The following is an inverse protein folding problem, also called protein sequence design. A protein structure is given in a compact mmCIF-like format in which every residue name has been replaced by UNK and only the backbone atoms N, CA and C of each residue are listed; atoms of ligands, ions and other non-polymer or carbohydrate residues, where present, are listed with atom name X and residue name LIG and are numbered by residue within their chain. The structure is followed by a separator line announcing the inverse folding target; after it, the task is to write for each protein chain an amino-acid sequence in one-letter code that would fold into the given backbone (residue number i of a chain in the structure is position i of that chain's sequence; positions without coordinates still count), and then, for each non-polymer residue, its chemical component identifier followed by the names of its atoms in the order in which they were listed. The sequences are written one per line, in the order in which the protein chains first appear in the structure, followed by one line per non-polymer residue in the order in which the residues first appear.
data_IF_323723666105
#
_entry.id   IF_323723666105
#
_cell.length_a   1.000
_cell.length_b   1.000
_cell.length_c   1.000
_cell.angle_alpha   90.00
_cell.angle_beta   90.00
_cell.angle_gamma   90.00
#
_symmetry.space_group_name_H-M   'P 1'
#
loop_
_entity.id
_entity.type
_entity.pdbx_description
1 polymer ?
#
# COMPACT_ATOMS: atom_id res chain seq x y z
N UNK A 1 -18.27 1.78 -8.93
CA UNK A 1 -18.36 1.69 -7.38
C UNK A 1 -19.74 1.62 -6.65
N UNK A 2 -20.49 2.54 -6.36
CA UNK A 2 -21.84 1.95 -5.99
C UNK A 2 -22.72 1.37 -6.65
N UNK A 3 -22.62 1.21 -7.81
CA UNK A 3 -23.57 -0.19 -8.75
C UNK A 3 -23.66 -1.34 -8.06
N UNK A 4 -22.20 -1.82 -7.49
CA UNK A 4 -22.40 -2.84 -7.29
C UNK A 4 -22.10 -3.60 -6.17
N UNK A 5 -22.54 -2.41 -5.15
CA UNK A 5 -21.87 -2.42 -3.62
C UNK A 5 -23.22 -3.07 -3.08
N UNK A 6 -24.21 -3.33 -3.89
CA UNK A 6 -25.29 -4.26 -3.12
C UNK A 6 -25.08 -5.66 -3.66
N UNK A 7 -24.01 -6.79 -4.86
CA UNK A 7 -24.07 -7.85 -5.47
C UNK A 7 -23.94 -8.80 -4.38
N UNK A 8 -24.12 -9.84 -4.60
CA UNK A 8 -24.35 -10.96 -3.62
C UNK A 8 -22.67 -11.44 -4.01
N UNK A 9 -21.54 -11.38 -2.54
CA UNK A 9 -20.32 -11.47 -2.62
C UNK A 9 -19.32 -10.33 -2.94
N UNK A 10 -19.73 -9.46 -3.36
CA UNK A 10 -19.04 -8.06 -3.62
C UNK A 10 -19.23 -7.48 -2.13
N UNK A 11 -18.15 -6.56 -1.31
CA UNK A 11 -17.82 -6.20 0.15
C UNK A 11 -17.31 -5.12 -0.34
N UNK A 12 -17.54 -3.67 -0.37
CA UNK A 12 -16.65 -2.35 -0.40
C UNK A 12 -17.13 -1.67 0.74
N UNK A 13 -15.27 -0.66 1.19
CA UNK A 13 -15.59 -0.62 1.99
C UNK A 13 -14.21 0.84 2.02
N UNK A 14 -15.32 2.48 2.24
CA UNK A 14 -13.92 3.63 2.13
C UNK A 14 -13.11 3.31 3.87
N UNK A 15 -11.38 3.26 4.19
CA UNK A 15 -10.82 3.42 5.32
C UNK A 15 -10.02 4.34 5.24
N UNK A 16 -10.58 5.37 6.21
CA UNK A 16 -9.70 6.64 6.33
C UNK A 16 -8.33 6.49 7.11
N UNK A 17 -7.36 6.94 7.04
CA UNK A 17 -5.75 6.60 7.43
C UNK A 17 -6.16 7.23 8.77
N UNK A 18 -6.63 7.96 9.84
CA UNK A 18 -6.77 8.08 11.15
C UNK A 18 -5.97 8.45 12.01
N UNK A 19 -4.56 9.37 11.11
CA UNK A 19 -3.57 9.94 11.53
C UNK A 19 -2.29 8.81 11.91
N UNK A 20 -2.43 8.20 11.22
CA UNK A 20 -1.73 6.95 11.31
C UNK A 20 -0.34 7.57 10.20
N UNK A 21 0.60 7.64 10.18
CA UNK A 21 1.72 8.28 9.45
C UNK A 21 2.84 6.82 8.77
N UNK A 22 2.30 6.73 7.82
CA UNK A 22 3.48 5.79 6.68
C UNK A 22 2.71 4.44 6.42
N UNK A 23 1.33 4.60 5.54
CA UNK A 23 0.75 3.59 4.97
C UNK A 23 -0.33 3.15 5.12
N UNK A 24 -1.02 1.79 4.78
CA UNK A 24 -1.46 1.12 4.77
C UNK A 24 -2.18 1.62 6.38
N UNK A 25 -3.26 1.78 6.95
CA UNK A 25 -4.03 1.75 8.25
C UNK A 25 -3.90 0.37 8.84
N UNK A 26 -3.93 0.49 9.68
CA UNK A 26 -4.13 -0.82 10.70
C UNK A 26 -5.73 -1.93 10.43
N UNK A 27 -6.60 -1.03 10.40
CA UNK A 27 -7.89 -1.14 9.83
C UNK A 27 -7.58 -2.00 8.34
N UNK A 28 -6.84 -1.35 7.32
CA UNK A 28 -6.74 -1.97 6.29
C UNK A 28 -6.25 -3.47 5.91
N UNK A 29 -4.98 -3.65 6.58
CA UNK A 29 -4.52 -4.76 7.21
C UNK A 29 -5.39 -5.94 7.83
N UNK A 30 -6.31 -5.18 8.86
CA UNK A 30 -7.35 -6.57 9.61
C UNK A 30 -8.37 -6.79 8.64
N UNK A 31 -8.52 -5.98 7.81
CA UNK A 31 -9.96 -5.99 6.16
C UNK A 31 -9.17 -6.92 5.74
N UNK A 32 -7.41 -7.00 5.18
CA UNK A 32 -7.10 -7.83 3.96
C UNK A 32 -7.26 -9.37 4.53
N UNK A 33 -6.60 -9.41 6.07
CA UNK A 33 -6.76 -10.46 6.91
C UNK A 33 -8.39 -11.39 7.11
N UNK A 34 -9.09 -10.54 7.60
CA UNK A 34 -10.64 -11.20 7.26
C UNK A 34 -10.87 -11.19 5.57
N UNK A 35 -10.73 -10.85 4.99
CA UNK A 35 -11.02 -11.28 3.10
C UNK A 35 -10.27 -12.45 3.06
N UNK A 36 -9.55 -12.34 3.26
CA UNK A 36 -8.48 -13.58 3.44
C UNK A 36 -8.76 -15.03 3.60
N UNK A 37 -8.97 -14.73 5.14
CA UNK A 37 -9.84 -15.96 6.04
C UNK A 37 -10.94 -16.27 5.49
N UNK A 38 -11.88 -15.45 4.75
CA UNK A 38 -13.20 -16.03 4.65
C UNK A 38 -12.84 -16.66 3.23
N UNK A 39 -12.01 -16.29 2.46
CA UNK A 39 -11.36 -17.16 1.16
C UNK A 39 -12.18 -16.35 -0.08
N UNK A 40 -12.30 -15.10 0.13
CA UNK A 40 -12.31 -14.27 -1.29
C UNK A 40 -11.15 -14.36 -2.13
N UNK A 41 -11.83 -14.70 -3.24
CA UNK A 41 -10.68 -14.88 -4.32
C UNK A 41 -10.27 -13.79 -4.97
N UNK A 42 -11.05 -12.41 -4.84
CA UNK A 42 -10.25 -11.65 -5.50
C UNK A 42 -10.22 -10.20 -4.15
N UNK A 43 -9.59 -9.94 -3.76
CA UNK A 43 -9.77 -8.60 -2.98
C UNK A 43 -8.54 -7.65 -3.58
N UNK A 44 -9.21 -6.21 -4.01
CA UNK A 44 -8.94 -5.15 -4.83
C UNK A 44 -8.81 -4.25 -3.09
N UNK A 45 -7.70 -3.59 -3.51
CA UNK A 45 -7.59 -2.25 -2.34
C UNK A 45 -6.97 -1.25 -3.92
N UNK A 46 -7.68 -0.41 -3.39
CA UNK A 46 -7.28 1.22 -3.86
C UNK A 46 -6.85 1.84 -2.76
N UNK A 47 -5.87 2.71 -3.46
CA UNK A 47 -4.21 3.75 -2.82
C UNK A 47 -5.69 5.23 -3.24
N UNK A 48 -5.55 6.43 -2.75
CA UNK A 48 -6.04 7.50 -3.03
C UNK A 48 -5.37 8.21 -3.68
N UNK A 49 -3.88 8.02 -4.32
CA UNK A 49 -2.71 7.95 -5.23
C UNK A 49 -2.38 10.06 -4.34
N UNK A 50 -0.62 9.49 -4.83
CA UNK A 50 0.05 10.52 -4.45
C UNK A 50 0.31 10.79 -2.73
N UNK A 51 1.42 9.90 -2.14
CA UNK A 51 1.93 9.91 -0.58
C UNK A 51 3.05 9.18 -0.56
N UNK A 52 3.12 8.47 0.91
CA UNK A 52 3.85 7.29 1.04
C UNK A 52 3.61 6.14 1.26
N UNK A 53 2.22 5.95 0.87
CA UNK A 53 1.19 5.05 1.12
C UNK A 53 1.06 4.00 -0.04
N UNK A 54 1.74 4.63 -1.04
CA UNK A 54 1.60 3.56 -2.43
C UNK A 54 2.89 2.59 -1.90
N UNK A 55 3.81 2.62 -1.31
CA UNK A 55 4.85 1.59 -1.10
C UNK A 55 4.45 0.86 -0.10
N UNK A 56 2.95 0.97 1.01
CA UNK A 56 2.81 0.40 2.01
C UNK A 56 1.54 -1.05 1.06
N UNK A 57 1.31 -0.20 -0.05
CA UNK A 57 0.24 -0.81 -0.97
C UNK A 57 0.84 -2.10 -1.45
N UNK A 58 1.79 -1.77 -1.99
CA UNK A 58 3.05 -2.41 -2.67
C UNK A 58 3.40 -3.48 -2.43
N UNK A 59 3.67 -3.87 -0.73
CA UNK A 59 4.32 -4.64 0.07
C UNK A 59 2.83 -5.80 0.49
N UNK A 60 1.32 -4.82 0.24
CA UNK A 60 0.71 -5.78 0.74
C UNK A 60 -0.73 -6.61 -0.38
N UNK A 61 -0.21 -6.42 -1.57
CA UNK A 61 -0.49 -6.99 -3.22
C UNK A 61 0.03 -8.01 -3.29
N UNK A 62 -0.56 -8.68 -4.44
CA UNK A 62 0.63 -9.85 -4.78
C UNK A 62 0.45 -9.06 -5.99
N UNK A 63 -0.54 -8.39 -7.16
CA UNK A 63 -0.14 -7.93 -8.25
C UNK A 63 -0.75 -6.06 -7.89
N UNK A 64 0.18 -5.88 -8.52
CA UNK A 64 -0.10 -4.26 -8.56
C UNK A 64 -0.19 -3.31 -10.09
N UNK A 65 -1.43 -2.97 -10.03
CA UNK A 65 -1.92 -2.03 -10.97
C UNK A 65 -1.78 -0.38 -10.92
N UNK A 66 -0.79 0.06 -11.79
CA UNK A 66 -0.78 1.44 -12.01
C UNK A 66 -1.81 1.87 -13.15
N UNK A 67 -2.51 2.78 -12.86
CA UNK A 67 -3.59 3.50 -13.55
C UNK A 67 -2.80 4.81 -13.85
N UNK A 68 -2.87 4.97 -15.30
CA UNK A 68 -2.48 6.24 -15.83
C UNK A 68 -3.57 6.58 -16.71
N UNK A 69 -3.67 7.91 -16.83
CA UNK A 69 -4.76 8.58 -18.14
C UNK A 69 -3.80 9.42 -19.49
N UNK A 70 -4.45 9.44 -20.39
CA UNK A 70 -3.35 10.43 -21.58
C UNK A 70 -3.54 11.43 -20.94
N UNK A 71 -2.26 12.16 -20.68
CA UNK A 71 -1.52 12.96 -19.95
C UNK A 71 -2.08 14.77 -21.47
N UNK A 72 -2.33 15.80 -21.07
CA UNK A 72 -1.84 17.31 -22.25
C UNK A 72 -0.50 17.66 -21.87
N UNK A 73 0.14 16.93 -21.33
CA UNK A 73 1.76 16.99 -20.60
C UNK A 73 2.71 16.33 -20.47
N UNK A 74 3.75 16.39 -19.82
CA UNK A 74 4.92 15.69 -18.81
C UNK A 74 4.54 14.63 -18.12
N UNK A 75 3.53 13.65 -18.23
CA UNK A 75 2.96 13.20 -17.08
C UNK A 75 3.68 12.03 -16.72
N UNK A 76 4.50 11.33 -17.43
CA UNK A 76 5.29 10.52 -17.47
C UNK A 76 6.75 10.86 -16.84
N UNK A 77 7.15 12.18 -16.11
CA UNK A 77 7.77 12.11 -14.94
C UNK A 77 7.27 11.97 -13.48
N UNK A 78 5.57 12.45 -13.63
CA UNK A 78 4.96 12.54 -12.15
C UNK A 78 4.58 11.25 -12.20
N UNK A 79 5.31 9.54 -12.95
CA UNK A 79 5.40 8.42 -12.17
C UNK A 79 6.60 8.62 -11.28
N UNK A 80 6.02 8.97 -10.18
CA UNK A 80 7.57 8.82 -8.97
C UNK A 80 8.05 7.12 -9.78
N UNK A 81 8.99 7.57 -9.22
CA UNK A 81 10.28 6.13 -9.63
C UNK A 81 9.79 5.02 -9.05
N UNK A 82 9.13 5.06 -7.92
CA UNK A 82 8.75 3.76 -7.11
C UNK A 82 7.73 3.25 -7.51
N UNK A 83 6.80 3.88 -7.81
CA UNK A 83 5.64 2.85 -8.38
C UNK A 83 5.54 2.44 -10.10
N UNK A 84 6.61 3.12 -10.86
CA UNK A 84 7.33 2.65 -11.80
C UNK A 84 7.70 1.47 -11.94
N UNK A 85 8.89 1.31 -10.71
CA UNK A 85 9.88 0.69 -10.67
C UNK A 85 8.76 -0.54 -9.74
N UNK A 86 7.46 -0.61 -9.17
CA UNK A 86 7.21 -1.44 -8.89
C UNK A 86 6.25 -2.36 -8.92
N UNK A 87 5.74 -1.44 -9.94
CA UNK A 87 4.41 -1.60 -10.57
C UNK A 87 4.35 -3.07 -11.65
N UNK A 88 3.10 -3.78 -11.29
CA UNK A 88 3.33 -5.12 -12.25
C UNK A 88 2.61 -5.06 -13.50
N UNK A 89 1.61 -4.58 -13.93
CA UNK A 89 0.87 -3.85 -14.76
C UNK A 89 0.13 -2.66 -15.29
N UNK A 90 0.34 -1.92 -16.29
CA UNK A 90 0.19 -0.59 -16.26
C UNK A 90 -1.15 -0.28 -17.32
N UNK A 91 -2.38 0.39 -16.85
CA UNK A 91 -3.02 0.79 -17.52
C UNK A 91 -3.25 1.95 -17.54
N UNK A 92 -3.16 2.20 -19.19
CA UNK A 92 -3.73 3.81 -19.70
C UNK A 92 -5.23 3.67 -20.04
N UNK A 93 -5.72 4.07 -18.85
CA UNK A 93 -7.46 4.54 -18.96
C UNK A 93 -7.94 5.68 -19.66
N UNK A 94 -9.01 5.45 -20.00
CA UNK A 94 -9.70 7.08 -21.31
C UNK A 94 -8.76 6.94 -22.30
N UNK A 95 -8.38 5.90 -22.79
CA UNK A 95 -7.30 5.72 -23.88
C UNK A 95 -8.22 6.09 -25.50
N UNK A 96 -9.61 6.60 -25.47
CA UNK A 96 -10.44 7.27 -26.13
C UNK A 96 -9.82 8.77 -26.68
N UNK A 97 -9.22 9.68 -25.66
CA UNK A 97 -8.90 10.52 -25.50
C UNK A 97 -7.43 10.88 -26.65
N UNK A 98 -7.27 12.28 -27.03
CA UNK A 98 -5.78 12.68 -28.04
C UNK A 98 -4.59 12.65 -26.92
N UNK A 99 -4.14 11.89 -27.67
CA UNK A 99 -2.34 11.74 -27.05
C UNK A 99 -2.41 10.23 -26.25
N UNK A 100 -3.31 9.32 -26.34
CA UNK A 100 -3.26 7.92 -25.76
C UNK A 100 -2.51 7.44 -26.54
N UNK A 101 -2.03 7.37 -27.94
CA UNK A 101 -1.18 6.46 -28.76
C UNK A 101 0.35 7.24 -28.63
N UNK A 102 0.58 8.26 -28.13
CA UNK A 102 1.91 8.59 -28.13
C UNK A 102 2.09 8.42 -26.69
N UNK A 103 1.05 8.53 -25.37
CA UNK A 103 1.58 7.56 -24.11
C UNK A 103 1.94 6.24 -23.80
N UNK A 104 1.18 5.63 -24.40
CA UNK A 104 1.12 4.50 -25.22
C UNK A 104 2.57 3.83 -25.40
N UNK A 105 3.59 4.43 -26.27
CA UNK A 105 4.55 4.06 -26.83
C UNK A 105 5.30 4.55 -25.80
N UNK A 106 5.32 6.12 -25.37
CA UNK A 106 6.32 6.36 -24.38
C UNK A 106 6.53 5.42 -22.72
N UNK A 107 4.72 5.06 -22.90
CA UNK A 107 5.18 3.96 -21.31
C UNK A 107 6.02 2.36 -21.68
N UNK A 108 5.46 1.82 -23.24
CA UNK A 108 6.54 0.89 -23.62
C UNK A 108 7.58 0.85 -23.64
N UNK A 109 8.25 2.11 -24.25
CA UNK A 109 9.86 2.13 -24.43
C UNK A 109 9.81 2.47 -22.65
N UNK A 110 9.65 3.05 -21.85
CA UNK A 110 10.34 3.18 -20.50
C UNK A 110 10.35 1.91 -20.01
N UNK A 111 8.99 1.07 -20.08
CA UNK A 111 8.98 -0.30 -19.56
C UNK A 111 10.21 -1.05 -20.24
N UNK A 112 10.02 -1.03 -21.27
CA UNK A 112 11.21 -2.18 -22.12
C UNK A 112 12.54 -2.11 -21.95
N UNK A 113 12.98 -0.67 -21.06
CA UNK A 113 14.40 -0.06 -20.90
C UNK A 113 14.60 -1.21 -19.12
N UNK A 114 13.25 -1.87 -18.53
CA UNK A 114 13.54 -2.17 -17.35
C UNK A 114 13.87 -3.70 -17.14
N UNK A 115 15.32 -3.54 -17.01
CA UNK A 115 16.60 -4.60 -16.91
C UNK A 115 16.71 -5.62 -15.62
N UNK A 116 15.57 -5.37 -14.69
CA UNK A 116 15.39 -6.23 -13.29
C UNK A 116 13.99 -6.81 -13.17
N UNK A 117 13.99 -8.25 -13.43
CA UNK A 117 12.72 -9.08 -12.82
C UNK A 117 12.50 -9.93 -14.26
N UNK A 118 12.06 -11.06 -13.97
CA UNK A 118 11.59 -12.08 -14.75
C UNK A 118 10.12 -11.53 -15.22
N UNK A 119 9.34 -10.69 -15.28
CA UNK A 119 7.84 -10.29 -15.29
C UNK A 119 8.19 -8.89 -16.09
N UNK A 120 7.97 -8.80 -17.42
CA UNK A 120 7.78 -7.70 -18.52
C UNK A 120 6.35 -7.20 -18.06
N UNK A 121 5.85 -5.86 -17.40
CA UNK A 121 4.35 -5.12 -17.28
C UNK A 121 3.90 -5.32 -18.66
N UNK A 122 2.92 -5.45 -18.40
CA UNK A 122 2.15 -5.02 -19.88
C UNK A 122 1.30 -3.89 -19.49
N UNK A 123 1.29 -2.89 -20.65
CA UNK A 123 0.53 -2.16 -20.93
C UNK A 123 -0.91 -1.83 -21.46
N UNK A 124 -2.16 -2.23 -20.91
CA UNK A 124 -3.30 -2.53 -21.17
C UNK A 124 -3.96 -0.97 -21.18
N UNK A 125 -4.63 -0.77 -22.45
CA UNK A 125 -5.54 0.06 -23.01
C UNK A 125 -7.02 -0.02 -22.00
N UNK A 126 -7.55 1.25 -21.73
CA UNK A 126 -9.26 1.13 -21.34
C UNK A 126 -9.26 1.54 -21.54
N UNK A 127 -11.25 1.99 -21.52
CA UNK A 127 -11.85 2.93 -21.48
C UNK A 127 -13.39 2.69 -20.25
N UNK A 128 -12.77 2.35 -19.33
CA UNK A 128 -13.70 2.15 -18.14
C UNK A 128 -14.95 2.73 -17.92
N UNK A 129 -15.71 3.57 -18.46
CA UNK A 129 -16.63 4.07 -18.52
C UNK A 129 -17.96 3.47 -19.61
N UNK A 130 -17.13 2.47 -20.47
CA UNK A 130 -17.72 1.84 -21.67
C UNK A 130 -17.10 0.09 -22.00
N UNK A 131 -16.33 -0.19 -20.80
CA UNK A 131 -16.41 -1.31 -20.27
C UNK A 131 -15.02 -2.18 -21.33
N UNK A 132 -14.46 -1.04 -21.63
CA UNK A 132 -13.62 -1.79 -23.26
C UNK A 132 -12.45 -1.31 -22.28
N UNK A 133 -11.31 -3.03 -23.00
CA UNK A 133 -10.16 -3.24 -22.30
C UNK A 133 -10.22 -4.41 -20.42
N UNK A 134 -11.18 -4.18 -20.21
CA UNK A 134 -11.71 -3.99 -18.75
C UNK A 134 -10.97 -6.03 -18.66
N UNK A 135 -11.80 -6.73 -19.60
CA UNK A 135 -11.38 -8.55 -19.77
C UNK A 135 -9.81 -8.50 -20.13
N UNK A 136 -9.24 -7.58 -20.91
CA UNK A 136 -8.09 -7.86 -21.26
C UNK A 136 -7.11 -7.40 -19.75
N UNK A 137 -6.99 -6.54 -19.29
CA UNK A 137 -6.96 -6.37 -17.78
C UNK A 137 -6.97 -7.28 -16.83
N UNK A 138 -7.91 -8.31 -16.82
CA UNK A 138 -8.48 -9.80 -15.96
C UNK A 138 -7.58 -10.59 -16.37
N UNK A 139 -6.93 -10.99 -17.33
CA UNK A 139 -6.50 -11.48 -17.88
C UNK A 139 -4.62 -11.42 -17.97
N UNK A 140 -4.45 -9.99 -17.80
CA UNK A 140 -3.15 -9.41 -17.82
C UNK A 140 -2.80 -10.13 -16.01
N UNK A 141 -3.90 -9.81 -14.82
CA UNK A 141 -3.92 -9.82 -14.02
C UNK A 141 -3.51 -11.57 -13.69
N UNK A 142 -4.48 -12.45 -14.51
CA UNK A 142 -4.45 -13.76 -13.92
C UNK A 142 -2.93 -14.68 -14.70
N UNK A 143 -2.43 -13.39 -16.06
CA UNK A 143 -1.33 -13.89 -16.41
C UNK A 143 -0.34 -13.71 -15.36
N UNK A 144 -0.13 -12.95 -14.48
CA UNK A 144 0.94 -12.29 -13.61
C UNK A 144 0.78 -13.45 -12.08
N UNK A 145 -0.44 -13.85 -11.83
CA UNK A 145 -0.90 -14.81 -11.34
C UNK A 145 -0.23 -15.87 -11.24
N UNK A 146 -0.62 -16.24 -12.09
CA UNK A 146 0.22 -18.14 -12.70
C UNK A 146 1.65 -17.69 -12.70
N UNK A 147 2.04 -16.52 -13.35
CA UNK A 147 3.80 -15.96 -13.33
C UNK A 147 4.18 -16.16 -11.86
N UNK A 148 3.51 -15.83 -10.68
CA UNK A 148 4.26 -15.97 -9.55
C UNK A 148 3.81 -17.18 -8.76
N UNK A 149 2.86 -18.16 -9.51
CA UNK A 149 2.73 -19.21 -8.72
C UNK A 149 3.62 -20.30 -9.58
N UNK A 150 4.20 -20.20 -10.53
CA UNK A 150 4.98 -20.63 -11.35
C UNK A 150 6.78 -20.45 -10.99
N UNK A 151 6.81 -19.67 -10.69
CA UNK A 151 7.85 -19.08 -9.92
C UNK A 151 7.97 -19.24 -8.30
N UNK A 152 6.83 -19.81 -7.31
CA UNK A 152 7.48 -19.82 -5.79
C UNK A 152 6.77 -18.68 -5.23
N UNK A 153 7.01 -17.53 -6.11
CA UNK A 153 6.43 -16.25 -5.41
C UNK A 153 5.63 -15.84 -4.40
N UNK A 154 4.26 -16.47 -4.86
CA UNK A 154 2.65 -16.41 -4.12
C UNK A 154 3.52 -16.70 -2.13
N UNK A 155 3.94 -17.90 -2.27
CA UNK A 155 4.37 -18.14 -0.93
C UNK A 155 5.27 -17.16 -0.12
N UNK A 156 6.21 -16.69 -0.80
CA UNK A 156 6.99 -15.68 -0.58
C UNK A 156 6.37 -14.28 0.01
N UNK A 157 5.73 -13.75 -1.42
CA UNK A 157 4.40 -12.57 -1.36
C UNK A 157 3.70 -12.24 -0.14
N UNK A 158 3.36 -13.81 0.43
CA UNK A 158 2.03 -13.83 1.31
C UNK A 158 2.89 -13.73 2.81
N UNK A 159 4.30 -14.56 2.77
CA UNK A 159 5.20 -14.62 4.19
C UNK A 159 6.05 -13.06 4.60
N UNK A 160 5.85 -12.28 3.37
CA UNK A 160 6.36 -10.80 3.84
C UNK A 160 5.13 -9.74 4.06
N UNK A 161 3.90 -10.19 3.51
CA UNK A 161 2.69 -9.49 3.99
C UNK A 161 2.64 -9.74 6.13
N UNK A 162 2.58 -11.27 5.94
CA UNK A 162 2.24 -11.38 7.56
C UNK A 162 3.38 -11.02 8.42
N UNK A 163 5.05 -10.50 7.90
CA UNK A 163 5.58 -10.15 8.84
C UNK A 163 5.23 -8.60 9.11
N UNK A 164 5.23 -8.17 7.71
CA UNK A 164 4.91 -6.64 7.40
C UNK A 164 3.58 -6.11 8.84
N UNK A 165 2.51 -6.81 8.65
CA UNK A 165 1.06 -7.02 9.10
C UNK A 165 1.30 -7.22 11.18
N UNK A 166 2.20 -7.91 10.74
CA UNK A 166 2.76 -8.27 12.70
C UNK A 166 3.56 -7.26 12.96
N UNK A 167 4.69 -6.72 12.26
CA UNK A 167 5.69 -5.55 12.53
C UNK A 167 4.62 -4.53 12.93
N UNK A 168 3.49 -3.64 12.04
CA UNK A 168 2.60 -3.03 12.24
C UNK A 168 1.91 -2.82 13.64
N UNK A 169 1.15 -4.02 13.54
CA UNK A 169 0.63 -4.55 15.03
C UNK A 169 1.39 -4.34 16.05
N UNK A 170 1.86 -4.86 16.01
CA UNK A 170 3.68 -4.71 17.22
C UNK A 170 3.93 -3.26 17.48
N UNK A 171 3.85 -2.14 16.48
CA UNK A 171 4.35 -1.07 16.90
C UNK A 171 3.32 -0.12 17.52
N UNK A 172 1.86 -0.63 17.08
CA UNK A 172 0.90 -0.08 17.16
C UNK A 172 0.36 -0.45 18.65
N UNK A 173 0.82 -1.63 19.08
CA UNK A 173 0.49 -2.13 20.56
C UNK A 173 1.34 -1.54 21.63
N UNK A 174 2.50 -1.09 21.09
CA UNK A 174 3.38 -0.41 22.13
C UNK A 174 3.48 1.39 21.97
N UNK A 175 2.88 1.58 20.87
CA UNK A 175 2.37 3.24 21.11
C UNK A 175 1.42 3.60 21.63
N UNK A 176 0.34 2.44 21.54
CA UNK A 176 -0.86 2.33 22.66
C UNK A 176 -0.85 2.24 24.02
N UNK A 177 0.47 1.42 24.38
CA UNK A 177 0.89 1.11 25.77
C UNK A 177 1.72 2.13 26.18
N UNK A 178 2.60 2.97 25.26
CA UNK A 178 3.30 4.10 25.81
C UNK A 178 2.58 5.23 26.49
N UNK A 179 1.02 5.47 25.95
CA UNK A 179 0.04 6.13 25.57
C UNK A 179 -0.89 6.18 27.19
N UNK A 180 -0.72 4.98 27.75
CA UNK A 180 -1.98 4.89 28.73
C UNK A 180 -0.36 4.86 29.81
N UNK A 181 0.91 4.32 29.74
CA UNK A 181 1.14 4.22 31.13
C UNK A 181 2.45 5.93 30.76
N UNK A 182 2.32 6.87 29.91
CA UNK A 182 3.03 7.77 30.25
C UNK A 182 1.52 8.57 30.01
N UNK A 183 0.86 9.67 31.36
CA UNK A 183 0.13 10.97 31.78
C UNK A 183 0.91 11.27 30.30
N UNK A 184 -0.19 12.84 30.31
CA UNK A 184 0.25 14.01 29.16
C UNK A 184 1.12 15.07 29.88
N UNK A 185 1.26 14.51 31.49
CA UNK A 185 2.40 15.52 32.24
C UNK A 185 3.38 14.90 32.67
N UNK A 186 3.58 13.66 32.06
CA UNK A 186 4.75 12.86 32.40
C UNK A 186 5.43 13.56 31.12
N UNK A 187 4.69 13.34 29.72
CA UNK A 187 5.22 13.67 28.84
C UNK A 187 5.35 15.05 28.38
N UNK A 188 4.94 15.87 29.07
CA UNK A 188 4.84 17.10 29.20
C UNK A 188 6.38 17.83 29.93
N UNK A 189 6.73 16.95 31.07
CA UNK A 189 8.03 17.07 31.72
C UNK A 189 8.63 16.18 31.01
N UNK A 190 8.90 15.57 30.29
CA UNK A 190 10.22 15.18 29.66
C UNK A 190 10.35 15.95 28.51
N UNK A 191 9.58 16.27 27.63
CA UNK A 191 9.49 17.21 26.46
C UNK A 191 10.20 18.55 26.99
N UNK A 192 9.90 19.37 28.13
CA UNK A 192 9.78 20.58 28.62
C UNK A 192 11.85 20.07 28.78
N UNK A 193 12.58 19.06 29.80
CA UNK A 193 14.09 18.98 30.30
C UNK A 193 14.38 18.81 28.69
N UNK A 194 14.13 18.05 27.68
CA UNK A 194 14.57 18.06 26.28
C UNK A 194 14.77 19.32 25.97
N UNK A 195 13.94 20.38 25.81
CA UNK A 195 13.77 21.37 25.38
C UNK A 195 14.42 22.62 26.16
N UNK A 196 15.03 22.50 27.36
CA UNK A 196 15.58 23.49 28.22
C UNK A 196 16.89 22.96 27.86
N UNK A 197 17.32 21.47 26.99
CA UNK A 197 18.69 21.58 27.25
C UNK A 197 19.08 20.42 28.24
N UNK A 198 18.08 19.92 29.03
CA UNK A 198 18.72 19.20 30.43
C UNK A 198 18.91 17.83 30.10
N UNK A 199 18.41 17.06 28.92
CA UNK A 199 18.73 15.66 28.63
C UNK A 199 18.38 15.78 27.08
N UNK A 200 18.83 14.89 26.07
CA UNK A 200 19.14 14.89 24.97
C UNK A 200 17.90 13.92 24.46
N UNK A 201 17.21 14.27 23.20
CA UNK A 201 16.12 13.12 23.01
C UNK A 201 16.17 11.80 23.14
N UNK A 202 17.81 11.27 23.20
CA UNK A 202 17.57 10.01 23.11
C UNK A 202 17.54 9.44 24.53
N UNK A 203 18.15 10.41 25.48
CA UNK A 203 18.41 9.40 26.84
C UNK A 203 16.49 10.00 27.47
N UNK A 204 16.37 10.76 26.95
CA UNK A 204 14.49 11.01 27.54
C UNK A 204 13.96 10.10 26.63
N UNK A 205 13.95 9.67 25.86
CA UNK A 205 12.90 8.47 24.67
C UNK A 205 13.08 6.91 25.60
N UNK A 206 14.51 6.81 25.93
CA UNK A 206 14.98 5.67 26.84
C UNK A 206 14.34 5.82 28.36
N UNK A 207 14.40 6.80 28.92
CA UNK A 207 13.52 6.95 30.40
C UNK A 207 11.65 6.95 30.04
N UNK A 208 11.45 7.25 28.76
CA UNK A 208 10.09 7.17 28.76
C UNK A 208 9.88 5.40 28.53
N UNK A 209 10.50 4.70 27.80
CA UNK A 209 10.54 3.33 26.91
C UNK A 209 10.82 2.54 29.05
N UNK A 210 11.66 3.08 29.44
CA UNK A 210 11.75 2.10 30.73
C UNK A 210 10.59 2.02 31.66
N UNK A 211 9.84 2.64 31.55
CA UNK A 211 8.57 2.82 32.38
C UNK A 211 7.54 2.03 31.96
N UNK A 212 7.52 1.61 30.97
CA UNK A 212 7.01 0.33 30.30
C UNK A 212 7.29 -0.99 30.73
N UNK A 213 8.25 -1.62 31.34
CA UNK A 213 8.49 -2.61 31.82
C UNK A 213 8.85 -2.89 33.34
N UNK A 214 8.98 -1.54 33.89
CA UNK A 214 8.54 -1.38 35.31
C UNK A 214 7.23 -1.91 36.29
N UNK A 215 6.53 -1.82 35.62
CA UNK A 215 5.13 -2.13 35.80
C UNK A 215 4.27 -3.79 35.76
N UNK A 216 5.66 -5.11 35.30
CA UNK A 216 4.86 -6.27 35.00
C UNK A 216 5.14 -7.18 36.52
N UNK A 217 4.94 -6.83 37.50
CA UNK A 217 5.17 -7.46 38.90
C UNK A 217 4.09 -7.39 39.44
N UNK A 218 3.16 -7.73 39.35
CA UNK A 218 1.74 -7.88 40.45
C UNK A 218 0.40 -8.50 39.79
N UNK A 219 0.64 -9.60 39.42
CA UNK A 219 -0.91 -10.25 39.33
C UNK A 219 -0.90 -11.90 39.16
#
# INVERSE_FOLDING_TARGET
MQRHSSDRGVFIRSLATRGETGGLSLSAWGVLEVMDALGKEYILFETIGVGQDEIEAHHAADTEVVLLTPAQGDDLQMLKAGLFETGHIFVLNKADLEGAERMEGLLRAALAMRTEGDWTPPVVLTQAHRGVGVEELLERIEQHRAFLERKGLRGEGRRRRLRRGFEKILEHLLRERLHQLLSEGDLQRLLQRVEEGQKDPWSAAEEAIRGLWGHSSGS
#
